data_IF_863328929371
#
_entry.id   IF_863328929371
#
_cell.length_a   1.000
_cell.length_b   1.000
_cell.length_c   1.000
_cell.angle_alpha   90.00
_cell.angle_beta   90.00
_cell.angle_gamma   90.00
#
_symmetry.space_group_name_H-M   'P 1'
#
loop_
_entity.id
_entity.type
_entity.pdbx_description
1 polymer ?
#
# COMPACT_ATOMS: atom_id res chain seq x y z
N UNK A 1 0.15 -15.61 21.37
CA UNK A 1 -0.97 -16.00 19.80
C UNK A 1 -1.62 -14.70 19.59
N UNK A 2 -2.37 -14.15 20.21
CA UNK A 2 -3.27 -12.95 19.84
C UNK A 2 -2.32 -11.82 19.89
N UNK A 3 -1.65 -11.51 20.52
CA UNK A 3 -0.45 -10.33 20.80
C UNK A 3 0.51 -10.32 19.17
N UNK A 4 0.61 -11.55 19.14
CA UNK A 4 1.56 -11.61 17.44
C UNK A 4 0.70 -11.74 16.39
N UNK A 5 -0.55 -11.90 16.71
CA UNK A 5 -1.02 -11.66 15.60
C UNK A 5 -1.43 -10.29 15.20
N UNK A 6 -2.41 -9.40 16.33
CA UNK A 6 -2.03 -8.10 16.38
C UNK A 6 -0.87 -7.26 15.85
N UNK A 7 0.04 -7.73 15.97
CA UNK A 7 1.25 -7.35 15.78
C UNK A 7 1.61 -7.08 14.08
N UNK A 8 1.42 -7.89 13.82
CA UNK A 8 1.56 -8.65 12.06
C UNK A 8 0.51 -7.64 11.23
N UNK A 9 -0.57 -7.53 11.97
CA UNK A 9 -1.94 -7.19 11.30
C UNK A 9 -1.35 -5.68 11.36
N UNK A 10 -1.08 -4.46 12.62
CA UNK A 10 -0.21 -3.51 12.11
C UNK A 10 0.48 -3.09 11.74
N UNK A 11 2.02 -4.32 11.37
CA UNK A 11 2.67 -3.81 10.54
C UNK A 11 2.41 -4.41 9.10
N UNK A 12 1.41 -4.64 8.60
CA UNK A 12 0.72 -4.69 7.41
C UNK A 12 0.00 -3.59 6.96
N UNK A 13 -0.47 -2.85 7.68
CA UNK A 13 -1.46 -1.75 7.98
C UNK A 13 -0.36 -0.68 7.90
N UNK A 14 0.07 -0.24 7.97
CA UNK A 14 1.59 0.66 8.41
C UNK A 14 2.05 0.36 6.85
N UNK A 15 2.23 -1.00 6.14
CA UNK A 15 2.77 -0.43 5.26
C UNK A 15 2.05 -0.39 4.14
N UNK A 16 0.61 -0.50 4.14
CA UNK A 16 -0.27 0.16 3.16
C UNK A 16 -0.42 1.49 3.07
N UNK A 17 -0.62 2.01 4.61
CA UNK A 17 -0.38 3.79 4.80
C UNK A 17 0.89 4.46 4.66
N UNK A 18 2.40 3.31 4.00
CA UNK A 18 3.32 4.56 3.70
C UNK A 18 3.31 4.52 2.42
N UNK A 19 2.40 3.11 1.58
CA UNK A 19 2.26 2.84 -0.12
C UNK A 19 1.34 4.18 -0.26
N UNK A 20 0.69 4.59 0.52
CA UNK A 20 -0.58 5.41 -0.14
C UNK A 20 -0.02 7.07 -0.07
N UNK A 21 0.71 6.76 1.32
CA UNK A 21 1.75 8.23 1.68
C UNK A 21 2.79 8.74 0.92
N UNK A 22 3.68 7.84 0.10
CA UNK A 22 4.34 7.77 -0.71
C UNK A 22 3.75 8.06 -2.11
N UNK A 23 2.97 7.88 -2.60
CA UNK A 23 2.09 7.89 -3.72
C UNK A 23 1.28 9.87 -3.72
N UNK A 24 0.91 10.07 -2.72
CA UNK A 24 0.76 11.55 -2.43
C UNK A 24 1.34 12.15 -1.93
N UNK A 25 2.19 12.41 -1.16
CA UNK A 25 3.52 12.78 -1.17
C UNK A 25 4.25 13.27 -2.06
N UNK A 26 4.66 12.39 -3.09
CA UNK A 26 5.82 12.77 -4.20
C UNK A 26 5.00 13.04 -4.93
N UNK A 27 3.65 13.84 -5.35
CA UNK A 27 2.71 14.75 -6.18
C UNK A 27 3.60 15.70 -5.73
N UNK A 28 3.50 16.30 -4.36
CA UNK A 28 4.06 17.80 -4.24
C UNK A 28 5.82 17.96 -4.65
N UNK A 29 6.22 16.62 -4.82
CA UNK A 29 8.01 16.38 -4.50
C UNK A 29 8.39 16.65 -3.57
N UNK A 30 7.71 15.99 -2.49
CA UNK A 30 8.46 16.15 -1.11
C UNK A 30 9.39 14.63 -1.59
N UNK A 31 10.69 15.23 -0.59
CA UNK A 31 11.35 14.10 -0.70
C UNK A 31 12.37 13.57 -2.08
N UNK A 32 12.17 14.60 -3.21
CA UNK A 32 12.36 14.93 -4.23
C UNK A 32 14.25 15.00 -4.20
N UNK A 33 14.65 14.03 -5.13
CA UNK A 33 16.39 14.81 -5.61
C UNK A 33 16.55 15.50 -5.90
N UNK A 34 17.13 16.48 -5.34
CA UNK A 34 17.78 18.22 -6.27
C UNK A 34 17.32 18.10 -7.85
N UNK A 35 18.18 16.61 -8.12
CA UNK A 35 18.53 16.93 -9.77
C UNK A 35 17.35 16.06 -10.54
N UNK A 36 16.05 15.49 -9.80
CA UNK A 36 15.28 15.12 -10.63
C UNK A 36 13.92 15.95 -11.04
N UNK A 37 13.14 15.18 -11.92
CA UNK A 37 12.12 16.38 -12.16
C UNK A 37 10.88 15.58 -11.41
N UNK A 38 9.79 16.63 -10.90
CA UNK A 38 8.90 15.56 -9.47
C UNK A 38 8.26 15.18 -10.56
N UNK A 39 7.63 15.12 -11.71
CA UNK A 39 7.07 14.15 -12.20
C UNK A 39 8.08 12.94 -12.60
N UNK A 40 8.58 12.48 -12.75
CA UNK A 40 9.55 11.44 -12.76
C UNK A 40 10.31 11.07 -11.00
N UNK A 41 9.77 11.81 -10.25
CA UNK A 41 10.08 11.22 -8.68
C UNK A 41 8.44 10.65 -7.98
N UNK A 42 7.44 11.29 -8.70
CA UNK A 42 5.93 10.97 -8.53
C UNK A 42 5.90 9.36 -9.36
N UNK A 43 5.91 9.17 -10.33
CA UNK A 43 5.95 8.13 -11.37
C UNK A 43 6.89 6.72 -10.53
N UNK A 44 8.43 7.68 -9.93
CA UNK A 44 9.17 6.05 -8.93
C UNK A 44 8.75 5.71 -7.77
N UNK A 45 8.03 6.87 -7.45
CA UNK A 45 7.17 6.45 -5.99
C UNK A 45 6.18 5.34 -5.46
N UNK A 46 5.20 4.95 -7.49
CA UNK A 46 4.38 3.69 -7.57
C UNK A 46 5.19 2.39 -7.35
N UNK A 47 6.60 2.46 -8.05
CA UNK A 47 7.25 1.36 -7.50
C UNK A 47 7.19 0.81 -6.42
N UNK A 48 7.50 2.22 -5.27
CA UNK A 48 7.92 1.64 -3.88
C UNK A 48 6.18 1.58 -3.51
N UNK A 49 5.43 1.96 -4.11
CA UNK A 49 3.95 1.58 -3.30
C UNK A 49 3.53 0.16 -3.72
N UNK A 50 3.94 -0.25 -4.92
CA UNK A 50 3.72 -2.11 -5.28
C UNK A 50 4.81 -2.66 -4.74
N UNK A 51 5.86 -2.49 -4.33
CA UNK A 51 6.87 -3.31 -3.26
C UNK A 51 5.69 -3.54 -2.14
N UNK A 52 5.67 -1.86 -1.48
CA UNK A 52 5.13 -2.29 -0.12
C UNK A 52 3.85 -3.29 -0.18
N UNK A 53 2.97 -3.20 -1.49
CA UNK A 53 1.46 -3.79 -1.31
C UNK A 53 1.83 -5.26 -0.97
N UNK A 54 2.86 -5.76 -2.23
CA UNK A 54 2.83 -6.79 -2.35
C UNK A 54 3.47 -7.62 -0.64
N UNK A 55 4.69 -6.91 0.02
CA UNK A 55 5.01 -7.43 1.05
C UNK A 55 3.90 -7.76 2.41
N UNK A 56 2.62 -6.60 1.95
CA UNK A 56 1.36 -6.55 2.48
C UNK A 56 0.36 -7.55 2.29
N UNK A 57 0.41 -8.03 0.96
CA UNK A 57 -0.16 -9.36 0.91
C UNK A 57 0.19 -10.47 1.61
N UNK A 58 1.73 -10.86 0.63
CA UNK A 58 2.74 -11.89 1.40
C UNK A 58 2.11 -12.22 3.30
N UNK A 59 1.79 -10.81 3.60
CA UNK A 59 2.01 -10.80 5.14
C UNK A 59 0.31 -11.29 5.68
N UNK A 60 -0.59 -10.99 4.65
CA UNK A 60 -1.91 -11.19 5.02
C UNK A 60 -2.16 -12.61 4.48
N UNK A 61 -1.51 -12.82 3.48
CA UNK A 61 -1.72 -14.79 2.87
C UNK A 61 -1.24 -15.06 4.36
N UNK A 62 0.44 -15.39 4.69
CA UNK A 62 0.67 -15.88 5.88
C UNK A 62 -0.37 -16.00 6.95
N UNK A 63 -0.48 -14.53 7.28
CA UNK A 63 -2.01 -14.73 8.58
C UNK A 63 -3.40 -15.09 8.13
N UNK A 64 -3.92 -15.54 6.95
CA UNK A 64 -4.67 -16.49 6.71
C UNK A 64 -4.92 -17.82 6.65
N UNK A 65 -3.74 -18.22 6.13
CA UNK A 65 -2.86 -20.01 6.15
C UNK A 65 -2.54 -20.16 7.53
N UNK A 66 -2.59 -19.60 8.53
CA UNK A 66 -1.48 -19.95 9.84
C UNK A 66 -2.91 -20.33 10.56
N UNK A 67 -4.22 -19.59 10.51
CA UNK A 67 -5.24 -19.56 11.32
C UNK A 67 -6.72 -20.42 10.92
N UNK A 68 -6.30 -20.91 9.46
CA UNK A 68 -7.70 -21.63 9.23
C UNK A 68 -8.52 -22.29 9.99
N UNK A 69 -7.68 -23.58 11.23
CA UNK A 69 -8.00 -23.94 12.13
C UNK A 69 -8.19 -23.57 13.26
N UNK A 70 -8.31 -22.17 13.64
CA UNK A 70 -8.69 -21.50 14.52
C UNK A 70 -9.70 -20.59 14.53
N UNK A 71 -10.38 -20.21 13.65
CA UNK A 71 -11.39 -19.24 13.49
C UNK A 71 -12.81 -19.84 13.66
N UNK A 72 -13.17 -20.05 15.00
CA UNK A 72 -14.40 -20.59 15.71
C UNK A 72 -14.87 -19.92 16.89
N UNK A 73 -14.10 -18.83 16.91
CA UNK A 73 -13.98 -18.20 17.94
C UNK A 73 -14.99 -16.32 17.42
N UNK A 74 -16.17 -15.82 18.36
CA UNK A 74 -16.18 -14.27 17.99
C UNK A 74 -15.40 -13.25 17.71
N UNK A 75 -14.09 -13.68 18.17
CA UNK A 75 -13.03 -12.15 18.39
C UNK A 75 -12.25 -12.91 16.84
N UNK A 76 -11.84 -13.94 16.54
CA UNK A 76 -10.79 -14.34 15.27
C UNK A 76 -12.47 -13.65 14.14
N UNK A 77 -13.29 -13.79 14.51
CA UNK A 77 -14.33 -13.79 12.98
C UNK A 77 -14.30 -11.79 12.99
N UNK A 78 -14.13 -11.05 14.21
CA UNK A 78 -13.71 -9.81 14.11
C UNK A 78 -12.05 -9.48 13.05
N UNK A 79 -11.40 -10.12 13.00
CA UNK A 79 -10.34 -10.16 12.73
C UNK A 79 -9.85 -10.64 11.36
N UNK A 80 -10.97 -11.51 10.77
CA UNK A 80 -11.35 -11.95 9.93
C UNK A 80 -11.27 -10.78 9.09
N UNK A 81 -12.66 -9.55 9.30
CA UNK A 81 -13.23 -9.01 8.83
C UNK A 81 -11.80 -7.74 8.13
N UNK A 82 -10.92 -7.21 9.69
CA UNK A 82 -9.63 -6.76 8.96
C UNK A 82 -8.50 -7.37 8.25
N UNK A 83 -8.61 -8.77 7.81
CA UNK A 83 -7.67 -9.59 6.96
C UNK A 83 -8.11 -9.35 5.33
N UNK A 84 -9.61 -8.89 5.54
CA UNK A 84 -10.14 -9.34 3.88
C UNK A 84 -10.20 -8.10 3.77
N UNK A 85 -10.28 -6.48 4.19
CA UNK A 85 -10.25 -5.74 4.31
C UNK A 85 -8.74 -4.86 3.70
N UNK A 86 -8.25 -5.68 4.47
CA UNK A 86 -6.58 -5.79 4.28
C UNK A 86 -6.08 -6.20 3.11
N UNK A 87 -6.65 -7.45 2.33
CA UNK A 87 -6.25 -7.88 1.12
C UNK A 87 -7.11 -6.84 -0.04
N UNK A 88 -7.82 -6.33 0.21
CA UNK A 88 -9.13 -5.48 -0.68
C UNK A 88 -7.97 -4.25 -0.92
N UNK A 89 -7.69 -3.87 0.28
CA UNK A 89 -6.39 -2.40 0.15
C UNK A 89 -5.32 -2.92 -0.48
N UNK A 90 -4.74 -3.91 -0.10
CA UNK A 90 -3.43 -4.12 -0.96
C UNK A 90 -3.62 -4.75 -2.40
N UNK A 91 -4.35 -5.22 -2.74
CA UNK A 91 -4.92 -5.45 -4.54
C UNK A 91 -4.95 -3.95 -4.90
N UNK A 92 -5.68 -3.30 -4.46
CA UNK A 92 -6.25 -1.73 -4.83
C UNK A 92 -4.43 -1.26 -4.93
N UNK A 93 -3.79 -0.71 -3.32
CA UNK A 93 -2.42 -0.11 -3.83
C UNK A 93 -1.44 -1.11 -4.82
N UNK A 94 -1.72 -2.37 -5.20
CA UNK A 94 -0.71 -2.69 -5.96
C UNK A 94 -1.14 -2.58 -7.65
N UNK A 95 -2.74 -2.59 -8.21
CA UNK A 95 -2.98 -1.87 -8.99
C UNK A 95 -2.79 -0.18 -9.25
N UNK A 96 -2.83 0.55 -8.40
CA UNK A 96 -2.70 2.03 -8.34
C UNK A 96 -1.27 1.88 -8.84
N UNK A 97 -0.33 1.22 -7.34
CA UNK A 97 1.19 1.95 -7.95
C UNK A 97 1.59 1.56 -8.99
N UNK A 98 0.95 0.25 -10.08
CA UNK A 98 1.01 -0.54 -11.07
C UNK A 98 0.82 0.58 -12.34
N UNK A 99 0.07 1.88 -11.86
CA UNK A 99 -0.21 2.89 -12.83
C UNK A 99 0.69 3.44 -12.68
N UNK A 100 0.34 4.12 -11.33
CA UNK A 100 1.73 4.89 -11.11
C UNK A 100 3.08 5.14 -11.41
N UNK A 101 3.34 3.80 -11.59
CA UNK A 101 4.85 3.36 -11.87
C UNK A 101 4.56 3.52 -13.83
N UNK A 102 3.95 2.81 -13.94
CA UNK A 102 3.90 3.00 -15.67
C UNK A 102 3.66 4.46 -16.15
N UNK A 103 2.46 4.82 -15.69
CA UNK A 103 2.45 6.39 -16.44
C UNK A 103 2.18 7.53 -15.50
N UNK A 104 3.18 7.67 -14.09
CA UNK A 104 2.93 8.84 -13.45
C UNK A 104 3.48 10.45 -13.66
N UNK A 105 4.58 10.13 -14.22
CA UNK A 105 4.75 11.15 -15.26
C UNK A 105 4.00 12.22 -15.99
N UNK A 106 2.90 10.90 -16.59
CA UNK A 106 1.66 11.89 -17.56
C UNK A 106 0.79 12.28 -16.49
N UNK A 107 0.71 11.58 -15.84
CA UNK A 107 -0.51 12.49 -14.84
C UNK A 107 -0.21 13.54 -13.56
N UNK A 108 0.94 13.91 -13.50
CA UNK A 108 1.62 14.66 -13.11
C UNK A 108 1.51 15.94 -13.98
N UNK A 109 2.20 15.62 -15.07
CA UNK A 109 2.10 17.13 -15.93
C UNK A 109 0.73 17.15 -16.94
N UNK A 110 -0.39 16.40 -16.68
CA UNK A 110 -1.85 16.72 -16.55
C UNK A 110 -2.75 17.53 -15.36
N UNK A 111 -2.13 16.84 -14.35
CA UNK A 111 -2.87 17.93 -13.16
C UNK A 111 -1.82 19.50 -13.26
N UNK A 112 -1.26 19.05 -13.31
CA UNK A 112 -0.28 20.63 -12.86
C UNK A 112 -0.51 21.79 -13.99
N UNK A 113 -0.97 21.33 -15.19
CA UNK A 113 -1.21 21.74 -16.67
C UNK A 113 -3.17 22.40 -15.85
N UNK A 114 -3.74 21.51 -15.14
CA UNK A 114 -4.90 21.74 -14.90
C UNK A 114 -4.97 22.37 -13.96
N UNK A 115 -4.27 22.81 -12.64
CA UNK A 115 -3.86 23.79 -11.37
C UNK A 115 -3.58 24.79 -11.55
N UNK A 116 -2.71 25.16 -12.91
CA UNK A 116 -1.93 26.20 -13.25
C UNK A 116 -2.19 26.62 -14.12
#
# INVERSE_FOLDING_TARGET
MEKTFKRKLIIIYAMLITSLLFIITSMTGLLKPSDELAEVWFQRSGSIAVALAIFAEIGLVSLTMKNKSLIETMYLQKLERWIDVGEIIAKTMLVLGTVVWGYGDLFHRWLSTLLG
#
